data_IF_551022188154
#
_entry.id   IF_551022188154
#
_cell.length_a   1.000
_cell.length_b   1.000
_cell.length_c   1.000
_cell.angle_alpha   90.00
_cell.angle_beta   90.00
_cell.angle_gamma   90.00
#
_symmetry.space_group_name_H-M   'P 1'
#
loop_
_entity.id
_entity.type
_entity.pdbx_description
1 polymer ?
#
# COMPACT_ATOMS: atom_id res chain seq x y z
N UNK A 1 -15.25 -21.62 24.93
CA UNK A 1 -14.77 -21.35 24.02
C UNK A 1 -15.22 -21.67 22.67
N UNK A 2 -14.94 -20.50 22.12
CA UNK A 2 -15.34 -20.35 20.79
C UNK A 2 -14.22 -21.18 19.84
N UNK A 3 -14.94 -22.12 18.75
CA UNK A 3 -14.08 -22.80 18.49
C UNK A 3 -13.75 -22.16 17.17
N UNK A 4 -12.38 -22.16 16.95
CA UNK A 4 -11.15 -21.46 16.32
C UNK A 4 -11.55 -21.71 14.50
N UNK A 5 -12.18 -21.11 13.60
CA UNK A 5 -12.17 -21.59 12.35
C UNK A 5 -11.60 -22.27 11.67
N UNK A 6 -12.29 -23.59 11.13
CA UNK A 6 -11.46 -24.84 10.63
C UNK A 6 -10.12 -24.09 9.18
N UNK A 7 -9.43 -25.07 9.68
CA UNK A 7 -8.56 -24.27 8.46
C UNK A 7 -8.52 -24.77 6.97
N UNK A 8 -9.64 -25.36 6.73
CA UNK A 8 -10.56 -25.21 5.12
C UNK A 8 -10.70 -24.31 4.79
N UNK A 9 -11.45 -23.44 6.08
CA UNK A 9 -12.40 -22.14 5.61
C UNK A 9 -10.95 -20.99 5.66
N UNK A 10 -10.11 -20.82 6.39
CA UNK A 10 -8.89 -20.02 6.12
C UNK A 10 -8.11 -20.44 4.41
N UNK A 11 -8.42 -21.61 4.06
CA UNK A 11 -7.61 -22.24 2.74
C UNK A 11 -8.42 -21.57 1.65
N UNK A 12 -9.87 -21.54 1.44
CA UNK A 12 -10.86 -21.43 0.71
C UNK A 12 -10.28 -19.64 0.22
N UNK A 13 -10.52 -19.24 1.43
CA UNK A 13 -10.19 -17.52 1.16
C UNK A 13 -8.81 -17.36 0.88
N UNK A 14 -7.83 -18.03 0.98
CA UNK A 14 -6.20 -17.94 -0.28
C UNK A 14 -6.94 -18.04 -1.39
N UNK A 15 -7.35 -18.78 -1.85
CA UNK A 15 -7.80 -19.33 -3.05
C UNK A 15 -8.29 -17.90 -3.96
N UNK A 16 -9.11 -17.17 -3.02
CA UNK A 16 -9.94 -15.99 -3.57
C UNK A 16 -8.81 -14.68 -4.37
N UNK A 17 -8.26 -14.41 -3.19
CA UNK A 17 -6.92 -13.33 -3.51
C UNK A 17 -5.78 -13.58 -4.61
N UNK A 18 -4.98 -12.50 -4.72
CA UNK A 18 -3.69 -12.59 -4.98
C UNK A 18 -2.74 -12.00 -3.45
N UNK A 19 -1.92 -13.11 -3.35
CA UNK A 19 -1.06 -13.16 -2.42
C UNK A 19 0.73 -13.39 -2.98
N UNK A 20 1.47 -12.41 -3.35
CA UNK A 20 2.45 -12.07 -4.01
C UNK A 20 3.79 -12.03 -2.94
N UNK A 21 5.04 -12.49 -2.86
CA UNK A 21 5.86 -12.46 -2.31
C UNK A 21 7.32 -12.54 -2.87
N UNK A 22 8.09 -11.30 -2.70
CA UNK A 22 9.15 -11.15 -3.99
C UNK A 22 10.20 -10.87 -3.06
N UNK A 23 11.57 -11.05 -3.21
CA UNK A 23 12.30 -11.17 -2.55
C UNK A 23 13.09 -9.91 -3.39
N UNK A 24 14.13 -8.94 -3.04
CA UNK A 24 15.14 -8.40 -3.78
C UNK A 24 15.78 -8.22 -2.29
N UNK A 25 17.56 -7.50 -3.52
CA UNK A 25 18.71 -7.54 -2.42
C UNK A 25 19.11 -5.78 -2.50
N UNK A 26 19.23 -5.18 -1.93
CA UNK A 26 19.42 -4.07 -2.26
C UNK A 26 20.62 -3.61 -1.82
N UNK A 27 21.87 -3.12 -2.45
CA UNK A 27 23.42 -2.98 -2.25
C UNK A 27 23.48 -1.74 -1.57
N UNK A 28 22.62 -0.79 -1.63
CA UNK A 28 23.12 0.90 -0.80
C UNK A 28 22.59 -0.03 0.48
N UNK A 29 22.23 -1.11 0.69
CA UNK A 29 21.91 -1.16 2.44
C UNK A 29 20.41 -0.24 2.87
N UNK A 30 20.09 -0.51 4.02
CA UNK A 30 19.11 -0.59 4.59
C UNK A 30 18.38 0.96 4.58
N UNK A 31 18.75 1.90 4.77
CA UNK A 31 18.52 3.52 4.57
C UNK A 31 18.35 4.20 2.96
N UNK A 32 18.77 3.09 2.40
CA UNK A 32 18.23 2.97 0.72
C UNK A 32 16.82 2.65 0.10
N UNK A 33 16.02 1.95 1.33
CA UNK A 33 14.68 1.27 1.20
C UNK A 33 13.81 2.18 1.69
N UNK A 34 14.34 3.79 2.15
CA UNK A 34 13.21 4.65 2.60
C UNK A 34 11.94 5.07 1.20
N UNK A 35 11.05 4.82 1.49
CA UNK A 35 9.83 5.02 0.25
C UNK A 35 9.98 3.99 -0.59
N UNK A 36 10.25 2.70 -0.24
CA UNK A 36 10.04 1.60 -1.32
C UNK A 36 8.60 1.07 -0.77
N UNK A 37 7.94 1.26 -0.10
CA UNK A 37 6.40 0.93 0.18
C UNK A 37 5.67 1.72 -0.46
N UNK A 38 6.22 3.02 -1.02
CA UNK A 38 5.39 3.97 -1.80
C UNK A 38 5.38 4.03 -2.97
N UNK A 39 6.46 3.55 -3.49
CA UNK A 39 6.84 2.74 -5.22
C UNK A 39 6.18 1.54 -5.19
N UNK A 40 6.06 1.08 -4.17
CA UNK A 40 5.49 -0.32 -4.99
C UNK A 40 3.94 0.10 -5.01
N UNK A 41 3.86 0.90 -4.06
CA UNK A 41 1.73 0.91 -4.23
C UNK A 41 1.54 1.45 -5.47
N UNK A 42 2.64 2.63 -5.89
CA UNK A 42 2.31 3.50 -7.29
C UNK A 42 2.22 2.04 -8.42
N UNK A 43 3.36 1.33 -8.26
CA UNK A 43 3.38 0.47 -9.33
C UNK A 43 2.37 0.18 -9.61
N UNK A 44 1.81 -0.96 -8.55
CA UNK A 44 0.76 -1.92 -8.02
C UNK A 44 -0.70 -0.91 -8.75
N UNK A 45 -1.39 -0.08 -8.21
CA UNK A 45 -1.69 0.80 -8.92
C UNK A 45 -1.95 1.27 -10.20
N UNK A 46 -0.83 1.42 -10.98
CA UNK A 46 -0.87 1.35 -12.47
C UNK A 46 -1.22 0.47 -13.16
N UNK A 47 -0.68 -0.58 -12.56
CA UNK A 47 -0.53 -1.94 -13.54
C UNK A 47 -2.08 -2.71 -12.90
N UNK A 48 -2.90 -2.27 -12.21
CA UNK A 48 -4.55 -2.43 -11.59
C UNK A 48 -5.10 -1.55 -12.34
N UNK A 49 -4.82 -0.49 -12.77
CA UNK A 49 -4.88 0.82 -13.78
C UNK A 49 -5.32 0.67 -15.02
N UNK A 50 -3.90 -0.27 -15.53
CA UNK A 50 -4.41 -0.70 -17.21
C UNK A 50 -4.75 -1.64 -17.30
N UNK A 51 -5.64 -2.36 -16.34
CA UNK A 51 -6.25 -3.44 -16.43
C UNK A 51 -7.28 -3.57 -16.28
N UNK A 52 -7.93 -1.99 -16.30
CA UNK A 52 -8.99 -1.50 -16.13
C UNK A 52 -9.79 -1.81 -15.08
N UNK A 53 -8.84 -1.40 -13.32
CA UNK A 53 -9.06 -0.63 -12.25
C UNK A 53 -9.38 0.77 -12.37
N UNK A 54 -9.44 1.78 -13.55
CA UNK A 54 -9.23 2.85 -13.74
C UNK A 54 -8.99 3.98 -12.34
N UNK A 55 -10.08 3.43 -11.09
CA UNK A 55 -10.10 4.10 -9.87
C UNK A 55 -9.10 3.63 -8.52
N UNK A 56 -8.52 3.14 -8.84
CA UNK A 56 -8.08 2.72 -7.87
C UNK A 56 -6.85 3.83 -7.67
N UNK A 57 -6.51 3.91 -6.23
CA UNK A 57 -5.50 5.05 -5.94
C UNK A 57 -4.92 4.29 -4.75
N UNK A 58 -3.70 5.17 -4.25
CA UNK A 58 -2.35 4.77 -3.47
C UNK A 58 -2.88 5.18 -2.09
N UNK A 59 -3.09 4.57 -0.57
CA UNK A 59 -3.26 5.64 0.65
C UNK A 59 -1.85 5.32 1.56
N UNK A 60 -1.37 6.27 2.07
CA UNK A 60 0.12 6.16 2.94
C UNK A 60 0.08 5.43 3.68
N UNK A 61 0.47 4.75 4.31
CA UNK A 61 2.25 4.80 3.45
C UNK A 61 2.04 3.39 2.94
N UNK A 62 1.22 2.58 2.94
CA UNK A 62 1.09 0.74 1.85
C UNK A 62 0.25 0.60 1.48
N UNK A 63 -0.74 1.36 1.36
CA UNK A 63 -2.43 0.69 1.14
C UNK A 63 -2.63 1.05 -0.30
N UNK A 64 -3.34 0.61 -1.21
CA UNK A 64 -4.46 0.68 -2.11
C UNK A 64 -5.72 0.18 -1.94
N UNK A 65 -6.48 1.76 -2.33
CA UNK A 65 -7.98 2.21 -2.26
C UNK A 65 -8.65 1.73 -3.54
N UNK A 66 -9.81 1.43 -3.28
CA UNK A 66 -10.92 2.15 -4.32
C UNK A 66 -12.33 2.23 -3.81
N UNK A 67 -13.10 3.35 -4.56
CA UNK A 67 -14.20 4.10 -3.78
C UNK A 67 -13.80 3.87 -2.17
N UNK A 68 -12.54 4.47 -1.61
CA UNK A 68 -12.59 5.18 -0.34
C UNK A 68 -12.37 3.87 0.64
N UNK A 69 -12.29 2.60 -0.11
CA UNK A 69 -12.17 1.25 0.70
C UNK A 69 -10.88 0.37 0.41
N UNK A 70 -10.01 -0.43 1.25
CA UNK A 70 -8.98 -1.13 1.08
C UNK A 70 -9.71 -2.15 0.14
N UNK A 71 -8.38 -2.29 -0.88
CA UNK A 71 -7.94 -3.28 -2.44
C UNK A 71 -6.96 -4.09 -1.46
N UNK A 72 -6.30 -3.21 -1.23
CA UNK A 72 -4.83 -3.67 -1.44
C UNK A 72 -3.72 -3.10 0.08
N UNK A 73 -3.08 -4.13 0.21
CA UNK A 73 -1.97 -4.21 1.27
C UNK A 73 -0.56 -4.31 1.26
N UNK A 74 0.65 -3.41 1.51
CA UNK A 74 1.83 -3.92 1.50
C UNK A 74 2.47 -4.25 2.14
N UNK A 75 3.65 -5.25 2.54
CA UNK A 75 4.37 -5.32 3.75
C UNK A 75 5.79 -4.99 3.11
N UNK A 76 6.72 -4.40 3.78
CA UNK A 76 8.13 -4.30 3.54
C UNK A 76 9.26 -5.01 4.61
N UNK A 77 9.49 -5.95 4.88
CA UNK A 77 9.97 -6.50 5.64
C UNK A 77 11.70 -6.23 5.37
N UNK A 78 12.56 -6.07 5.89
CA UNK A 78 13.66 -5.42 5.85
C UNK A 78 14.80 -6.10 6.72
N UNK A 79 15.91 -6.80 6.43
CA UNK A 79 16.87 -7.16 7.30
C UNK A 79 17.83 -7.08 6.84
N UNK A 80 19.01 -6.24 7.37
CA UNK A 80 20.39 -5.98 7.22
C UNK A 80 21.23 -4.79 8.23
N UNK A 81 22.89 -4.87 8.12
CA UNK A 81 22.89 -3.85 9.06
C UNK A 81 23.38 -3.17 8.22
N UNK A 82 23.57 -1.98 9.25
CA UNK A 82 24.59 -1.01 8.65
C UNK A 82 25.74 -1.07 7.83
N UNK A 83 25.84 -0.60 6.48
CA UNK A 83 26.97 -0.78 5.84
C UNK A 83 27.41 -2.17 5.01
N UNK A 84 26.25 -3.34 4.96
CA UNK A 84 25.86 -4.09 4.32
C UNK A 84 24.61 -3.90 3.88
N UNK A 85 24.36 -4.63 2.01
CA UNK A 85 23.17 -5.10 1.74
C UNK A 85 21.93 -4.89 2.51
N UNK A 86 21.06 -5.04 2.04
CA UNK A 86 19.87 -4.71 2.37
C UNK A 86 19.10 -6.03 1.78
N UNK A 87 18.52 -7.16 2.74
CA UNK A 87 17.56 -7.91 2.26
C UNK A 87 16.01 -7.47 2.63
N UNK A 88 15.43 -7.54 1.40
CA UNK A 88 14.08 -6.78 1.16
C UNK A 88 12.91 -7.93 0.68
N UNK A 89 12.36 -8.78 1.59
CA UNK A 89 10.99 -9.03 1.63
C UNK A 89 9.40 -8.17 1.06
N UNK A 90 8.99 -8.19 0.12
CA UNK A 90 8.08 -7.35 -0.58
C UNK A 90 6.57 -8.61 -0.15
N UNK A 91 6.02 -8.19 0.25
CA UNK A 91 4.77 -9.10 0.74
C UNK A 91 3.21 -8.04 -0.01
N UNK A 92 2.67 -8.65 -0.91
CA UNK A 92 1.26 -7.72 -1.43
C UNK A 92 0.58 -8.23 -1.90
N UNK A 93 -0.56 -8.17 -0.90
CA UNK A 93 -1.85 -9.07 -1.24
C UNK A 93 -3.18 -7.94 -1.68
N UNK A 94 -4.10 -8.88 -2.55
CA UNK A 94 -4.86 -8.13 -3.50
C UNK A 94 -6.61 -8.71 -2.83
N UNK A 95 -7.21 -7.84 -2.64
CA UNK A 95 -8.24 -8.23 -2.02
C UNK A 95 -9.06 -8.71 -3.92
N UNK A 96 -9.18 -9.76 -4.93
CA UNK A 96 -10.11 -9.80 -6.05
C UNK A 96 -11.13 -10.43 -5.79
N UNK A 97 -11.88 -11.45 -5.12
CA UNK A 97 -13.29 -11.93 -4.47
C UNK A 97 -12.91 -12.82 -3.74
N UNK A 98 -14.18 -12.31 -2.45
CA UNK A 98 -13.95 -12.64 -1.29
C UNK A 98 -15.25 -12.84 -1.11
N UNK A 99 -15.99 -13.77 -0.62
CA UNK A 99 -17.40 -13.95 -0.11
C UNK A 99 -17.04 -13.10 1.39
N UNK A 100 -18.22 -12.27 1.07
CA UNK A 100 -18.62 -11.23 2.90
C UNK A 100 -18.24 -11.91 3.89
N UNK A 101 -17.17 -11.57 4.68
CA UNK A 101 -16.89 -12.26 6.36
C UNK A 101 -17.44 -10.87 7.01
N UNK A 102 -17.99 -11.12 8.15
CA UNK A 102 -19.28 -10.09 9.22
C UNK A 102 -18.30 -8.66 8.97
N UNK A 103 -18.72 -7.62 8.45
CA UNK A 103 -18.63 -5.89 8.77
C UNK A 103 -17.68 -6.17 9.59
N UNK A 104 -17.74 -6.58 10.94
CA UNK A 104 -17.31 -6.46 12.47
C UNK A 104 -16.04 -6.29 12.84
N UNK A 105 -15.43 -6.92 11.97
CA UNK A 105 -13.73 -7.45 11.86
C UNK A 105 -13.12 -6.22 11.10
N UNK A 106 -13.21 -5.38 10.40
CA UNK A 106 -12.41 -4.53 9.77
C UNK A 106 -13.03 -3.19 9.92
N UNK A 107 -12.63 -2.66 10.83
CA UNK A 107 -12.72 -0.87 11.00
C UNK A 107 -12.62 0.21 9.99
N UNK A 108 -12.26 -0.37 8.77
CA UNK A 108 -11.97 0.63 7.44
C UNK A 108 -12.48 0.08 6.30
N UNK A 109 -13.58 -0.80 6.34
CA UNK A 109 -14.06 -1.27 5.39
C UNK A 109 -13.05 -1.46 4.09
N UNK A 110 -13.45 -2.37 3.28
CA UNK A 110 -12.48 -3.11 2.71
C UNK A 110 -13.29 -3.52 1.11
N UNK A 111 -13.13 -3.83 0.31
CA UNK A 111 -13.34 -3.89 -1.20
C UNK A 111 -12.41 -5.00 -1.84
N UNK A 112 -13.39 -5.76 -2.98
CA UNK A 112 -12.71 -6.67 -3.97
C UNK A 112 -13.25 -6.20 -5.36
N UNK A 113 -12.04 -6.66 -6.53
CA UNK A 113 -12.00 -6.16 -7.78
C UNK A 113 -13.53 -6.41 -8.20
N UNK A 114 -13.90 -7.88 -8.00
CA UNK A 114 -14.97 -8.57 -8.25
C UNK A 114 -15.90 -7.76 -8.17
N UNK A 115 -16.28 -7.23 -6.44
CA UNK A 115 -17.55 -6.45 -6.06
C UNK A 115 -17.39 -4.97 -6.43
N UNK A 116 -16.45 -4.45 -7.10
CA UNK A 116 -16.26 -3.62 -7.77
C UNK A 116 -16.87 -3.39 -9.70
N UNK A 117 -17.23 -4.79 -9.79
CA UNK A 117 -17.52 -5.33 -10.89
C UNK A 117 -15.88 -5.04 -12.10
N UNK A 118 -15.02 -5.64 -11.41
CA UNK A 118 -13.65 -5.80 -12.04
C UNK A 118 -13.16 -6.92 -11.96
N UNK A 119 -12.94 -7.74 -13.50
CA UNK A 119 -12.82 -9.76 -13.37
C UNK A 119 -11.23 -8.92 -13.84
N UNK A 120 -10.43 -9.78 -13.53
CA UNK A 120 -8.77 -10.15 -13.80
C UNK A 120 -8.80 -11.55 -13.39
N UNK A 121 -7.75 -11.69 -14.64
CA UNK A 121 -6.95 -13.16 -14.56
C UNK A 121 -5.71 -13.03 -13.39
N UNK A 122 -5.59 -13.82 -12.27
CA UNK A 122 -5.04 -13.85 -11.44
C UNK A 122 -3.95 -14.08 -11.63
N UNK A 123 -3.63 -14.90 -12.90
CA UNK A 123 -2.23 -14.56 -13.18
C UNK A 123 -1.47 -13.84 -14.45
N UNK A 124 -2.09 -12.99 -14.85
CA UNK A 124 -2.07 -12.32 -15.52
C UNK A 124 -2.05 -11.39 -14.79
N UNK A 125 -2.48 -10.70 -14.06
CA UNK A 125 -2.07 -10.05 -12.66
C UNK A 125 -1.03 -9.96 -12.31
N UNK A 126 -0.50 -11.39 -11.54
CA UNK A 126 0.63 -12.13 -11.32
C UNK A 126 1.81 -11.33 -12.48
N UNK A 127 1.70 -11.51 -13.45
CA UNK A 127 2.89 -11.80 -14.17
C UNK A 127 2.93 -10.19 -14.64
N UNK A 128 2.02 -8.99 -14.84
CA UNK A 128 2.14 -7.75 -14.84
C UNK A 128 3.18 -7.40 -13.67
N UNK A 129 2.35 -7.60 -12.39
CA UNK A 129 3.37 -7.13 -11.34
C UNK A 129 4.55 -7.55 -11.06
N UNK A 130 5.08 -8.53 -11.46
CA UNK A 130 5.80 -9.41 -10.98
C UNK A 130 6.67 -8.65 -12.28
N UNK A 131 6.62 -8.33 -13.05
CA UNK A 131 7.32 -7.24 -14.31
C UNK A 131 7.79 -6.19 -14.09
N UNK A 132 6.65 -5.80 -13.68
CA UNK A 132 6.61 -3.74 -13.46
C UNK A 132 7.34 -3.47 -12.36
N UNK A 133 7.20 -4.22 -11.37
CA UNK A 133 7.99 -4.15 -9.85
C UNK A 133 9.36 -4.51 -10.42
N UNK A 134 10.16 -5.72 -10.92
CA UNK A 134 10.97 -5.74 -11.30
C UNK A 134 11.67 -4.65 -11.48
N UNK A 135 11.32 -3.55 -12.74
CA UNK A 135 11.60 -2.73 -13.75
C UNK A 135 11.96 -1.50 -12.31
N UNK A 136 10.66 -1.52 -11.37
CA UNK A 136 10.57 0.08 -10.56
C UNK A 136 11.92 -0.51 -9.60
N UNK A 137 11.83 -1.56 -8.76
CA UNK A 137 12.88 -1.49 -8.18
C UNK A 137 14.44 -1.44 -8.46
N UNK A 138 14.82 -1.91 -9.72
CA UNK A 138 16.11 -1.86 -10.55
C UNK A 138 15.90 -0.20 -10.60
N UNK A 139 15.15 0.92 -10.82
CA UNK A 139 14.83 2.42 -11.11
C UNK A 139 15.12 3.18 -9.58
N UNK A 140 14.33 2.31 -8.55
CA UNK A 140 14.69 2.90 -7.27
C UNK A 140 15.85 2.77 -6.78
N UNK A 141 16.62 1.47 -7.33
CA UNK A 141 18.45 1.45 -6.74
C UNK A 141 18.72 2.79 -7.19
N UNK A 142 18.55 2.77 -8.23
CA UNK A 142 19.64 3.94 -9.21
C UNK A 142 18.77 5.42 -8.56
N UNK A 143 17.96 5.93 -8.70
CA UNK A 143 17.50 6.71 -8.74
C UNK A 143 16.37 7.19 -7.00
N UNK A 144 16.17 6.28 -6.32
CA UNK A 144 15.49 6.42 -5.04
C UNK A 144 13.94 7.15 -5.42
N UNK A 145 13.17 7.45 -4.70
CA UNK A 145 12.11 7.58 -4.65
C UNK A 145 11.78 8.94 -5.89
N UNK A 146 13.04 9.77 -6.37
CA UNK A 146 12.61 10.94 -7.18
C UNK A 146 11.87 10.58 -8.14
N UNK A 147 11.64 9.71 -8.87
CA UNK A 147 10.78 9.75 -10.10
C UNK A 147 9.46 9.56 -9.80
N UNK A 148 8.78 8.85 -8.64
CA UNK A 148 7.73 8.21 -8.54
C UNK A 148 6.91 9.93 -7.47
N UNK A 149 7.49 10.55 -7.10
CA UNK A 149 6.74 11.63 -6.07
C UNK A 149 5.69 12.47 -7.35
N UNK A 150 5.61 12.30 -8.60
CA UNK A 150 4.74 13.14 -9.35
C UNK A 150 3.65 11.91 -9.91
N UNK A 151 4.40 10.86 -9.75
CA UNK A 151 3.21 9.69 -10.13
C UNK A 151 2.24 9.54 -8.79
N UNK A 152 3.22 10.15 -7.53
CA UNK A 152 1.86 9.55 -6.50
C UNK A 152 1.37 10.80 -6.53
N UNK A 153 1.74 11.99 -6.48
CA UNK A 153 0.61 12.87 -6.47
C UNK A 153 -0.75 12.74 -6.93
N UNK A 154 -0.79 11.62 -8.10
CA UNK A 154 -2.03 11.57 -9.53
C UNK A 154 -2.58 10.55 -8.71
N UNK A 155 -2.23 9.99 -7.98
CA UNK A 155 -2.90 8.35 -7.71
C UNK A 155 -3.08 8.86 -5.53
N UNK A 156 -2.76 9.51 -5.16
CA UNK A 156 -3.06 10.04 -3.73
C UNK A 156 -4.83 9.82 -3.40
N UNK A 157 -5.06 9.48 -2.62
CA UNK A 157 -6.53 8.99 -2.35
C UNK A 157 -6.94 9.81 -1.13
N UNK A 158 -5.86 10.38 -0.37
CA UNK A 158 -5.84 11.60 0.49
C UNK A 158 -5.67 13.09 -0.06
N UNK A 159 -4.97 13.46 -0.99
CA UNK A 159 -4.56 14.61 -1.18
C UNK A 159 -5.42 15.89 -0.55
N UNK A 160 -5.37 16.81 -0.36
CA UNK A 160 -5.97 18.03 0.10
C UNK A 160 -7.58 17.87 0.97
N UNK A 161 -7.58 16.58 1.39
CA UNK A 161 -8.61 15.87 2.13
C UNK A 161 -8.24 16.06 3.70
N UNK A 162 -9.49 16.67 4.27
CA UNK A 162 -9.31 16.02 6.24
C UNK A 162 -9.16 14.58 6.60
N UNK A 163 -8.24 14.65 7.07
CA UNK A 163 -7.61 13.24 7.73
C UNK A 163 -7.09 12.73 9.41
N UNK A 164 -7.37 11.90 9.76
CA UNK A 164 -6.92 11.63 11.32
C UNK A 164 -5.60 10.74 11.02
N UNK A 165 -4.25 11.47 11.26
CA UNK A 165 -3.03 10.83 11.58
C UNK A 165 -3.10 9.73 12.89
N UNK A 166 -2.82 8.79 13.21
CA UNK A 166 -2.98 7.80 14.57
C UNK A 166 -1.81 7.50 14.39
N UNK A 167 -0.86 7.81 15.55
CA UNK A 167 0.09 7.39 16.20
C UNK A 167 0.09 6.46 17.51
N UNK A 168 -0.03 5.66 17.68
CA UNK A 168 -0.33 4.59 18.81
C UNK A 168 -1.40 5.16 19.24
N UNK A 169 -1.95 5.73 20.43
CA UNK A 169 -3.41 5.64 21.01
C UNK A 169 -3.53 7.53 20.80
N UNK A 170 -2.68 8.33 19.85
CA UNK A 170 -2.71 9.57 19.66
C UNK A 170 -2.77 10.04 18.18
N UNK A 171 -4.40 10.41 18.34
CA UNK A 171 -4.95 10.98 16.45
C UNK A 171 -4.32 12.56 16.30
N UNK A 172 -4.00 12.86 15.82
CA UNK A 172 -3.66 14.14 14.69
C UNK A 172 -4.56 14.51 13.28
N UNK A 173 -5.38 15.56 13.74
CA UNK A 173 -6.15 16.25 12.68
C UNK A 173 -6.06 16.90 11.85
N UNK A 174 -5.65 16.90 10.43
CA UNK A 174 -5.10 18.43 9.56
C UNK A 174 -5.42 17.15 8.21
N UNK A 175 -5.04 18.38 6.91
CA UNK A 175 -5.31 18.16 5.92
C UNK A 175 -3.98 17.69 5.32
N UNK A 176 -4.41 16.18 4.80
CA UNK A 176 -3.03 15.61 3.44
C UNK A 176 -2.74 16.28 2.84
N UNK A 177 -1.38 17.01 2.45
CA UNK A 177 -0.85 18.32 1.46
C UNK A 177 0.03 16.38 0.82
N UNK A 178 0.04 15.57 0.82
CA UNK A 178 0.83 14.37 0.11
C UNK A 178 2.43 14.43 1.04
N UNK A 179 3.58 13.44 0.37
CA UNK A 179 4.15 13.53 0.41
C UNK A 179 5.66 14.67 0.26
N UNK A 180 6.75 15.02 1.30
CA UNK A 180 7.71 15.22 0.76
C UNK A 180 9.00 14.30 0.00
N UNK A 181 9.67 14.60 -0.52
CA UNK A 181 11.27 13.66 -1.26
C UNK A 181 11.44 12.75 -0.28
N UNK A 182 11.25 12.28 0.87
CA UNK A 182 11.76 11.58 1.97
C UNK A 182 10.28 10.41 1.94
N UNK A 183 9.32 10.69 1.41
CA UNK A 183 8.32 9.54 1.43
C UNK A 183 7.39 9.85 2.65
N UNK A 184 7.96 11.07 3.80
CA UNK A 184 6.66 11.71 4.86
C UNK A 184 5.80 12.24 4.64
N UNK A 185 4.86 11.90 4.88
CA UNK A 185 3.42 12.40 4.82
C UNK A 185 3.65 13.77 5.32
N UNK A 186 2.88 14.39 4.27
CA UNK A 186 2.83 16.16 4.61
C UNK A 186 1.32 16.26 5.29
N UNK A 187 1.27 16.74 6.63
CA UNK A 187 -0.07 17.21 7.12
C UNK A 187 0.03 18.74 7.59
N UNK A 188 -0.96 19.08 7.22
CA UNK A 188 -0.94 20.67 7.53
C UNK A 188 -2.37 21.12 8.61
N UNK A 189 -1.82 21.32 9.50
CA UNK A 189 -2.68 21.99 10.16
C UNK A 189 -2.67 23.67 10.86
N UNK A 190 -3.38 24.15 11.36
CA UNK A 190 -3.53 25.54 11.47
C UNK A 190 -2.46 26.77 10.33
N UNK A 191 -2.61 26.24 9.28
CA UNK A 191 -1.64 26.77 8.33
C UNK A 191 -0.26 26.01 8.08
N UNK A 192 0.21 25.51 9.15
CA UNK A 192 1.71 24.87 9.36
C UNK A 192 1.57 23.33 8.48
N UNK A 193 2.97 23.41 7.94
CA UNK A 193 2.80 21.73 7.12
C UNK A 193 3.87 21.13 7.72
N UNK A 194 3.71 19.99 8.71
CA UNK A 194 4.72 18.79 9.34
C UNK A 194 4.75 17.54 8.45
N UNK A 195 5.96 17.05 8.41
CA UNK A 195 6.31 15.99 8.04
C UNK A 195 5.93 14.57 8.86
N UNK A 196 5.49 13.81 8.63
CA UNK A 196 5.32 12.48 9.24
C UNK A 196 5.52 11.52 8.48
N UNK A 197 6.89 10.42 9.44
CA UNK A 197 7.49 9.75 8.89
C UNK A 197 6.96 8.75 9.00
N UNK A 198 7.33 7.46 8.03
CA UNK A 198 6.56 5.78 8.25
C UNK A 198 6.84 5.18 9.60
N UNK A 199 6.11 4.09 10.05
CA UNK A 199 6.01 3.03 11.33
C UNK A 199 4.90 2.73 11.50
N UNK A 200 4.47 2.92 12.61
CA UNK A 200 2.97 2.41 13.20
C UNK A 200 1.95 3.42 12.89
N UNK A 201 1.82 4.70 12.30
CA UNK A 201 1.45 5.24 12.00
C UNK A 201 -0.16 5.08 10.55
N UNK A 202 -1.91 5.30 10.98
CA UNK A 202 -2.28 5.34 10.09
C UNK A 202 -3.05 6.03 9.95
N UNK A 203 -2.91 6.13 8.39
CA UNK A 203 -4.15 7.56 7.80
C UNK A 203 -5.42 7.21 7.45
N UNK A 204 -6.37 7.92 8.09
CA UNK A 204 -7.80 7.83 7.90
C UNK A 204 -8.54 9.20 7.50
N UNK A 205 -9.40 8.79 6.87
CA UNK A 205 -10.51 10.15 6.69
C UNK A 205 -10.83 10.74 7.70
N UNK A 206 -11.34 11.77 7.83
CA UNK A 206 -11.77 12.88 9.07
C UNK A 206 -13.54 12.39 9.18
N UNK A 207 -13.87 12.28 8.06
CA UNK A 207 -15.30 12.41 7.76
C UNK A 207 -15.81 11.11 8.35
N UNK A 208 -16.90 11.28 9.11
CA UNK A 208 -17.75 10.21 9.80
C UNK A 208 -18.18 9.33 8.81
#
# INVERSE_FOLDING_TARGET
STPKPSSAASDVYKRQNLYLSMFWRLEQGPAAAIGLSLVIGIVMAEVLRKLGADKVRVKWPNDLYLQDRKLAGILVELTGKTGDAAQIVIGAGINMAMRRVEESVVNQGWITLQEAGINLDRNTLAAMLIRELRAALELFEQEGLAPYLSRWEKLDNFINRPVKLIIGDKEIFGISRGIDKQGALLLEQDGIIKPWMGGEISLRSAEK
#
